data_IF_536452219488
#
_entry.id   IF_536452219488
#
_cell.length_a   1.000
_cell.length_b   1.000
_cell.length_c   1.000
_cell.angle_alpha   90.00
_cell.angle_beta   90.00
_cell.angle_gamma   90.00
#
_symmetry.space_group_name_H-M   'P 1'
#
loop_
_entity.id
_entity.type
_entity.pdbx_description
1 polymer ?
#
# COMPACT_ATOMS: atom_id res chain seq x y z
N UNK A 1 1.50 -35.86 9.25
CA UNK A 1 2.32 -34.40 9.87
C UNK A 1 3.25 -34.91 11.04
N UNK A 2 4.79 -33.99 11.11
CA UNK A 2 5.45 -34.13 11.84
C UNK A 2 4.69 -34.40 13.63
N UNK A 3 5.15 -35.52 14.36
CA UNK A 3 4.62 -35.67 15.71
C UNK A 3 4.59 -34.72 16.67
N UNK A 4 5.74 -34.02 16.73
CA UNK A 4 6.05 -32.74 17.47
C UNK A 4 4.87 -31.40 17.24
N UNK A 5 4.75 -31.20 16.14
CA UNK A 5 3.50 -30.47 15.83
C UNK A 5 1.82 -31.24 15.99
N UNK A 6 1.65 -32.21 15.90
CA UNK A 6 0.46 -33.00 16.59
C UNK A 6 0.63 -32.46 18.29
N UNK A 7 1.36 -32.89 19.07
CA UNK A 7 1.89 -32.00 20.38
C UNK A 7 1.66 -31.24 20.85
N UNK A 8 2.27 -29.76 19.60
CA UNK A 8 2.05 -28.99 19.50
C UNK A 8 0.81 -28.26 19.81
N UNK A 9 -0.22 -28.46 19.09
CA UNK A 9 -1.17 -28.33 19.00
C UNK A 9 -1.97 -28.96 19.96
N UNK A 10 -1.84 -29.77 20.03
CA UNK A 10 -2.69 -30.49 21.60
C UNK A 10 -2.31 -29.85 22.54
N UNK A 11 -1.27 -29.68 23.20
CA UNK A 11 -0.97 -28.70 24.33
C UNK A 11 -1.50 -27.45 24.57
N UNK A 12 -1.09 -26.57 22.81
CA UNK A 12 -1.86 -25.04 22.54
C UNK A 12 -3.28 -25.31 22.73
N UNK A 13 -4.16 -26.05 22.39
CA UNK A 13 -5.48 -26.54 22.55
C UNK A 13 -5.85 -26.04 24.06
N UNK A 14 -5.16 -27.27 25.10
CA UNK A 14 -5.31 -27.13 26.26
C UNK A 14 -5.23 -25.86 27.00
N UNK A 15 -3.98 -24.93 26.80
CA UNK A 15 -3.98 -24.06 27.03
C UNK A 15 -5.02 -22.95 26.46
N UNK A 16 -5.56 -23.11 25.46
CA UNK A 16 -6.80 -21.87 24.97
C UNK A 16 -7.67 -22.09 25.51
N UNK A 17 -8.60 -23.81 25.79
CA UNK A 17 -9.56 -23.63 26.19
C UNK A 17 -8.88 -24.06 27.63
N UNK A 18 -8.68 -23.23 28.53
CA UNK A 18 -8.24 -22.89 30.56
C UNK A 18 -8.55 -24.43 30.52
N UNK A 19 -8.12 -25.44 30.12
CA UNK A 19 -7.72 -26.57 30.54
C UNK A 19 -6.31 -26.58 31.61
N UNK A 20 -4.90 -25.78 30.79
CA UNK A 20 -4.24 -25.45 31.66
C UNK A 20 -4.24 -24.07 31.63
N UNK A 21 -3.84 -23.88 33.34
CA UNK A 21 -4.70 -22.28 33.38
C UNK A 21 -2.96 -21.47 33.79
N UNK A 22 -3.22 -20.12 33.35
CA UNK A 22 -1.66 -19.56 34.19
C UNK A 22 -0.94 -19.66 35.00
N UNK A 23 0.39 -20.27 34.81
CA UNK A 23 1.18 -20.43 35.74
C UNK A 23 0.77 -22.21 36.42
N UNK A 24 0.26 -22.75 35.51
CA UNK A 24 -0.12 -24.09 35.73
C UNK A 24 1.94 -25.06 35.51
N UNK A 25 1.94 -25.99 36.31
CA UNK A 25 3.32 -26.35 35.78
C UNK A 25 2.90 -27.54 34.85
N UNK A 26 3.50 -27.49 33.48
CA UNK A 26 3.54 -28.90 32.48
C UNK A 26 4.70 -29.53 32.86
N UNK A 27 4.71 -31.40 32.43
CA UNK A 27 5.21 -32.26 32.66
C UNK A 27 6.49 -31.64 32.04
N UNK A 28 7.84 -32.23 32.98
CA UNK A 28 9.32 -32.02 32.42
C UNK A 28 8.95 -32.79 31.35
N UNK A 29 10.32 -32.54 30.32
CA UNK A 29 10.81 -32.98 29.43
C UNK A 29 10.70 -34.99 29.07
N UNK A 30 11.16 -35.01 30.01
CA UNK A 30 11.43 -36.88 30.20
C UNK A 30 9.83 -37.23 30.49
N UNK A 31 9.28 -36.73 31.56
CA UNK A 31 8.01 -36.86 32.47
C UNK A 31 6.78 -37.01 30.83
N UNK A 32 6.80 -35.90 30.13
CA UNK A 32 6.11 -35.34 28.89
C UNK A 32 6.32 -37.08 27.75
N UNK A 33 7.77 -36.81 27.76
CA UNK A 33 8.04 -37.95 26.58
C UNK A 33 7.61 -39.44 26.90
N UNK A 34 6.97 -39.55 28.50
CA UNK A 34 6.49 -41.21 28.83
C UNK A 34 4.90 -41.10 28.91
N UNK A 35 4.10 -40.25 28.97
CA UNK A 35 3.04 -39.21 28.87
C UNK A 35 2.58 -39.47 27.78
N UNK A 36 2.96 -38.75 26.49
CA UNK A 36 2.88 -39.04 25.14
C UNK A 36 3.14 -39.63 24.28
N UNK A 37 3.96 -40.92 25.25
CA UNK A 37 4.67 -41.89 24.30
C UNK A 37 5.66 -41.57 23.20
N UNK A 38 6.09 -40.46 22.62
CA UNK A 38 7.09 -39.71 21.93
C UNK A 38 8.33 -39.50 22.10
N UNK A 39 9.16 -39.44 21.33
CA UNK A 39 11.01 -38.88 21.77
C UNK A 39 11.11 -37.87 22.57
N UNK A 40 12.14 -37.59 23.41
CA UNK A 40 12.26 -36.90 23.84
C UNK A 40 12.59 -35.29 23.16
N UNK A 41 13.46 -35.87 22.25
CA UNK A 41 13.75 -35.16 20.87
C UNK A 41 12.30 -34.17 20.59
N UNK A 42 11.13 -34.70 19.74
CA UNK A 42 9.99 -34.56 19.74
C UNK A 42 9.27 -33.57 21.18
N UNK A 43 8.99 -34.01 22.35
CA UNK A 43 8.93 -33.10 23.10
C UNK A 43 9.80 -31.47 23.25
N UNK A 44 10.90 -31.68 23.14
CA UNK A 44 11.67 -30.63 22.94
C UNK A 44 11.40 -29.90 21.56
N UNK A 45 11.29 -30.11 20.92
CA UNK A 45 10.81 -29.09 19.98
C UNK A 45 9.19 -28.92 19.99
N UNK A 46 8.62 -29.55 20.70
CA UNK A 46 7.14 -29.64 20.66
C UNK A 46 7.27 -27.86 21.87
N UNK A 47 8.16 -28.18 23.05
CA UNK A 47 7.79 -26.88 24.01
C UNK A 47 8.78 -26.15 23.74
N UNK A 48 9.83 -26.09 22.78
CA UNK A 48 10.83 -25.29 21.95
C UNK A 48 9.68 -24.10 21.13
N UNK A 49 8.61 -24.15 20.23
CA UNK A 49 7.78 -23.81 19.49
C UNK A 49 7.05 -23.40 20.65
N UNK A 50 6.39 -24.05 21.61
CA UNK A 50 5.55 -23.67 23.01
C UNK A 50 5.86 -22.53 23.50
N UNK A 51 6.99 -22.57 23.78
CA UNK A 51 8.18 -21.15 24.82
C UNK A 51 8.12 -20.11 23.57
N UNK A 52 8.49 -20.36 22.04
CA UNK A 52 9.09 -19.27 20.95
C UNK A 52 7.59 -18.56 20.71
N UNK A 53 6.51 -18.93 21.14
CA UNK A 53 5.30 -18.78 20.22
C UNK A 53 4.59 -17.87 22.20
N UNK A 54 5.29 -18.13 23.36
CA UNK A 54 4.83 -17.73 24.16
C UNK A 54 3.57 -18.04 25.36
N UNK A 55 3.04 -19.28 24.85
CA UNK A 55 2.23 -20.43 25.32
C UNK A 55 2.84 -20.88 26.89
N UNK A 56 4.39 -21.09 26.98
CA UNK A 56 4.89 -21.57 28.13
C UNK A 56 5.97 -21.10 28.51
N UNK A 57 6.61 -20.45 29.53
CA UNK A 57 8.00 -20.40 30.15
C UNK A 57 8.80 -21.32 30.79
N UNK A 58 10.07 -21.17 30.32
CA UNK A 58 10.87 -21.99 31.26
C UNK A 58 11.68 -21.73 32.26
N UNK A 59 11.37 -21.55 33.56
CA UNK A 59 12.43 -21.48 34.52
C UNK A 59 13.79 -22.29 35.32
N UNK A 60 14.07 -21.73 34.73
CA UNK A 60 15.67 -22.77 35.52
C UNK A 60 15.95 -23.24 36.64
N UNK A 61 15.72 -24.64 36.63
CA UNK A 61 15.61 -25.32 37.61
C UNK A 61 14.37 -25.66 38.20
N UNK A 62 13.26 -25.09 37.81
CA UNK A 62 11.95 -25.36 38.13
C UNK A 62 10.90 -25.94 36.98
N UNK A 63 11.32 -25.56 36.01
CA UNK A 63 10.46 -26.50 34.67
C UNK A 63 9.80 -25.58 33.94
N UNK A 64 8.96 -25.87 33.68
CA UNK A 64 8.35 -25.29 31.96
C UNK A 64 6.85 -24.97 33.15
N UNK A 65 6.02 -23.52 32.50
CA UNK A 65 4.79 -22.90 33.00
C UNK A 65 3.91 -22.17 32.14
N UNK A 66 2.90 -22.44 32.15
CA UNK A 66 2.38 -21.78 31.70
C UNK A 66 2.03 -20.21 31.18
N UNK A 67 2.07 -19.34 30.45
CA UNK A 67 2.40 -18.41 30.64
C UNK A 67 1.14 -17.55 30.58
N UNK A 68 1.10 -16.03 31.27
CA UNK A 68 -0.41 -15.10 31.59
C UNK A 68 -0.82 -14.60 29.96
N UNK A 69 0.05 -14.82 29.02
CA UNK A 69 -0.30 -14.25 27.80
C UNK A 69 -0.95 -15.00 26.55
N UNK A 70 -0.98 -16.47 27.31
CA UNK A 70 -1.80 -17.44 26.26
C UNK A 70 -3.23 -16.95 26.88
N UNK A 71 -3.44 -16.31 28.29
CA UNK A 71 -5.09 -16.39 28.26
C UNK A 71 -5.24 -14.46 27.59
N UNK A 72 -4.46 -14.05 27.04
CA UNK A 72 -5.26 -13.20 25.83
C UNK A 72 -5.41 -13.30 24.62
N UNK A 73 -5.79 -15.03 24.20
CA UNK A 73 -6.12 -15.22 22.87
C UNK A 73 -7.06 -14.32 23.07
N UNK A 74 -6.96 -13.11 22.20
CA UNK A 74 -7.58 -11.98 21.70
C UNK A 74 -9.15 -12.98 20.79
N UNK A 75 -10.31 -12.35 21.19
CA UNK A 75 -11.33 -12.99 20.98
C UNK A 75 -11.57 -12.67 19.50
N UNK A 76 -11.12 -13.30 18.55
CA UNK A 76 -11.19 -12.53 16.99
C UNK A 76 -12.81 -13.06 16.67
N UNK A 77 -13.40 -13.96 17.49
CA UNK A 77 -14.39 -14.10 17.11
C UNK A 77 -16.20 -12.75 17.74
N UNK A 78 -15.55 -11.23 17.03
CA UNK A 78 -16.59 -10.37 17.27
C UNK A 78 -17.30 -11.18 15.95
N UNK A 79 -18.63 -12.00 16.27
CA UNK A 79 -19.29 -12.45 15.42
C UNK A 79 -20.21 -10.59 14.62
N UNK A 80 -19.09 -11.38 13.36
CA UNK A 80 -20.02 -9.72 12.20
C UNK A 80 -21.76 -10.11 12.55
N UNK A 81 -22.23 -8.87 12.77
CA UNK A 81 -23.79 -9.08 12.85
C UNK A 81 -23.67 -9.81 11.19
N UNK A 82 -25.12 -10.87 11.15
CA UNK A 82 -25.50 -11.09 10.11
C UNK A 82 -26.10 -10.30 9.65
N UNK A 83 -26.23 -9.06 9.51
CA UNK A 83 -27.46 -7.95 8.75
C UNK A 83 -26.67 -9.01 7.42
N UNK A 84 -27.74 -9.03 6.57
CA UNK A 84 -28.10 -9.10 5.56
C UNK A 84 -28.00 -7.96 4.24
N UNK A 85 -26.71 -7.73 3.89
CA UNK A 85 -26.31 -6.37 3.28
C UNK A 85 -26.85 -6.67 1.71
N UNK A 86 -28.08 -5.82 1.59
CA UNK A 86 -28.61 -6.23 0.48
C UNK A 86 -28.17 -5.30 -1.34
N UNK A 87 -27.22 -4.18 -0.34
CA UNK A 87 -26.06 -3.27 -1.20
C UNK A 87 -25.53 -2.92 -1.09
N UNK A 88 -24.08 -3.50 -1.24
CA UNK A 88 -23.09 -2.71 -0.63
C UNK A 88 -22.13 -1.60 -1.67
N UNK A 89 -22.67 -0.75 -0.88
CA UNK A 89 -21.92 1.26 -1.88
C UNK A 89 -20.80 1.59 -1.09
N UNK A 90 -19.99 0.54 -0.34
CA UNK A 90 -18.60 1.16 0.69
C UNK A 90 -17.72 1.10 -0.38
N UNK A 91 -17.45 0.35 -2.04
CA UNK A 91 -16.74 0.01 -3.14
C UNK A 91 -15.87 -0.47 -2.74
N UNK A 92 -14.94 -0.37 -3.29
CA UNK A 92 -13.44 -1.82 -3.42
C UNK A 92 -13.56 -2.85 -3.83
N UNK A 93 -14.90 -3.48 -4.19
CA UNK A 93 -15.07 -4.46 -4.82
C UNK A 93 -15.25 -4.95 -6.38
N UNK A 94 -14.13 -5.35 -6.93
CA UNK A 94 -14.71 -5.49 -8.31
C UNK A 94 -15.56 -6.36 -8.79
N UNK A 95 -16.32 -6.01 -9.69
CA UNK A 95 -17.14 -7.30 -10.54
C UNK A 95 -16.23 -8.24 -10.89
N UNK A 96 -16.51 -9.67 -10.58
CA UNK A 96 -15.81 -11.11 -11.32
C UNK A 96 -16.16 -10.70 -12.47
N UNK A 97 -17.62 -10.40 -13.47
CA UNK A 97 -17.42 -10.76 -14.52
C UNK A 97 -16.90 -9.59 -15.88
N UNK A 98 -16.62 -8.36 -15.03
CA UNK A 98 -16.00 -7.87 -15.72
C UNK A 98 -14.03 -7.19 -15.83
N UNK A 99 -13.48 -8.77 -15.26
CA UNK A 99 -12.14 -8.72 -15.12
C UNK A 99 -11.84 -10.48 -16.09
N UNK A 100 -10.61 -10.49 -16.87
CA UNK A 100 -10.66 -11.50 -17.78
C UNK A 100 -9.41 -11.97 -16.80
N UNK A 101 -9.74 -13.05 -15.84
CA UNK A 101 -8.97 -13.37 -14.87
C UNK A 101 -8.12 -14.15 -15.53
N UNK A 102 -8.73 -15.08 -16.71
CA UNK A 102 -7.82 -16.69 -17.12
C UNK A 102 -6.67 -15.33 -18.07
N UNK A 103 -7.04 -14.15 -18.82
CA UNK A 103 -5.78 -13.50 -19.46
C UNK A 103 -4.96 -13.04 -18.23
N UNK A 104 -5.33 -12.84 -16.87
CA UNK A 104 -4.56 -12.27 -16.14
C UNK A 104 -3.15 -13.32 -15.83
N UNK A 105 -3.85 -14.40 -15.45
CA UNK A 105 -3.04 -15.63 -15.18
C UNK A 105 -2.38 -15.94 -16.35
N UNK A 106 -2.66 -15.74 -17.57
CA UNK A 106 -0.98 -16.07 -18.47
C UNK A 106 -0.20 -14.72 -18.23
N UNK A 107 -0.82 -14.10 -18.08
CA UNK A 107 0.57 -12.68 -17.42
C UNK A 107 1.37 -13.21 -16.50
N UNK A 108 0.32 -13.56 -15.78
CA UNK A 108 1.40 -13.59 -14.26
C UNK A 108 2.61 -15.01 -14.50
N UNK A 109 1.98 -16.38 -15.25
CA UNK A 109 2.85 -17.63 -15.76
C UNK A 109 3.68 -17.30 -16.74
N UNK A 110 3.49 -15.79 -17.48
CA UNK A 110 4.47 -15.43 -18.23
C UNK A 110 5.98 -14.90 -17.23
N UNK A 111 5.39 -13.64 -16.50
CA UNK A 111 6.28 -13.07 -15.43
C UNK A 111 6.89 -14.20 -14.75
N UNK A 112 6.62 -15.32 -14.16
CA UNK A 112 7.19 -16.30 -13.67
C UNK A 112 8.32 -17.08 -13.97
N UNK A 113 8.18 -16.61 -15.31
CA UNK A 113 9.42 -17.93 -16.36
C UNK A 113 10.52 -16.70 -16.35
N UNK A 114 10.40 -15.36 -15.72
CA UNK A 114 11.74 -14.26 -15.61
C UNK A 114 11.98 -14.94 -14.52
N UNK A 115 12.77 -16.31 -14.06
CA UNK A 115 13.52 -16.79 -13.18
C UNK A 115 14.71 -15.46 -12.59
N UNK A 116 15.76 -14.95 -13.27
CA UNK A 116 16.56 -14.01 -12.78
C UNK A 116 15.67 -12.99 -12.18
N UNK A 117 15.35 -12.47 -13.21
CA UNK A 117 14.36 -10.67 -12.91
C UNK A 117 13.83 -11.11 -11.32
N UNK A 118 13.18 -12.47 -11.00
CA UNK A 118 12.31 -12.70 -9.60
C UNK A 118 13.56 -12.71 -8.89
N UNK A 119 14.95 -12.81 -8.95
CA UNK A 119 15.66 -13.59 -7.64
C UNK A 119 16.97 -11.98 -7.43
N UNK A 120 16.34 -10.90 -7.54
CA UNK A 120 16.81 -10.37 -8.00
C UNK A 120 16.01 -8.68 -7.50
N UNK A 121 16.42 -7.36 -6.49
CA UNK A 121 16.10 -6.47 -6.54
C UNK A 121 15.89 -5.43 -7.34
N UNK A 122 14.56 -4.52 -7.63
CA UNK A 122 14.30 -3.80 -8.80
C UNK A 122 14.90 -2.73 -8.58
N UNK A 123 14.89 -1.64 -9.45
CA UNK A 123 14.79 -0.39 -9.49
C UNK A 123 14.15 -0.15 -8.28
N UNK A 124 14.33 1.42 -7.10
CA UNK A 124 13.75 2.04 -6.52
C UNK A 124 12.41 2.82 -7.17
N UNK A 125 12.25 3.20 -8.28
CA UNK A 125 11.92 3.69 -9.38
C UNK A 125 10.55 2.32 -9.68
N UNK A 126 10.76 1.50 -9.64
CA UNK A 126 10.00 0.25 -10.21
C UNK A 126 10.88 -0.12 -11.57
N UNK A 127 10.08 -1.48 -12.18
CA UNK A 127 10.73 -2.17 -13.45
C UNK A 127 10.61 -1.20 -14.58
N UNK A 128 11.74 -1.47 -15.51
CA UNK A 128 12.42 -0.18 -16.33
C UNK A 128 11.20 0.12 -17.41
N UNK A 129 10.79 -1.49 -17.74
CA UNK A 129 9.86 -1.98 -18.75
C UNK A 129 8.37 -1.18 -18.83
N UNK A 130 8.27 -1.77 -17.26
CA UNK A 130 6.57 -1.35 -16.80
C UNK A 130 6.55 0.35 -16.77
N UNK A 131 7.56 1.16 -16.55
CA UNK A 131 7.97 2.62 -16.32
C UNK A 131 7.65 3.28 -18.02
N UNK A 132 8.35 2.24 -18.67
CA UNK A 132 8.58 2.45 -20.21
C UNK A 132 6.53 2.33 -20.66
N UNK A 133 6.35 1.15 -20.81
CA UNK A 133 4.66 1.25 -20.99
C UNK A 133 3.33 2.30 -20.64
N UNK A 134 3.91 2.47 -19.40
CA UNK A 134 3.38 3.22 -18.37
C UNK A 134 3.65 4.86 -19.38
N UNK A 135 5.02 5.31 -19.82
CA UNK A 135 5.04 6.33 -20.33
C UNK A 135 4.29 6.65 -21.92
N UNK A 136 4.53 5.45 -22.52
CA UNK A 136 4.00 5.06 -23.52
C UNK A 136 1.71 5.06 -23.57
N UNK A 137 1.44 4.61 -22.68
CA UNK A 137 0.15 4.76 -21.98
C UNK A 137 -0.17 5.89 -21.72
N UNK A 138 0.36 6.85 -20.99
CA UNK A 138 -0.04 7.95 -20.44
C UNK A 138 0.09 9.21 -21.89
N UNK A 139 0.98 9.03 -22.71
CA UNK A 139 1.28 9.81 -23.79
C UNK A 139 -0.21 9.47 -24.69
N UNK A 140 -0.59 8.36 -24.78
CA UNK A 140 -1.51 7.66 -26.06
C UNK A 140 -2.88 8.48 -25.50
N UNK A 141 -2.80 8.59 -23.68
CA UNK A 141 -4.15 8.58 -22.82
C UNK A 141 -5.14 9.84 -22.78
N UNK A 142 -3.59 10.89 -22.35
CA UNK A 142 -3.50 12.11 -21.53
C UNK A 142 -2.49 13.00 -21.87
N UNK A 143 -1.87 12.42 -22.86
CA UNK A 143 -0.91 13.34 -23.62
C UNK A 143 0.38 14.41 -22.80
N UNK A 144 0.68 13.00 -21.70
CA UNK A 144 1.26 12.94 -21.02
C UNK A 144 2.72 12.78 -21.10
N UNK A 145 3.24 13.63 -21.93
CA UNK A 145 4.35 13.72 -22.62
C UNK A 145 5.99 13.83 -21.33
N UNK A 146 6.20 12.25 -21.61
CA UNK A 146 7.80 11.84 -20.24
C UNK A 146 8.35 11.18 -20.49
N UNK A 147 9.13 10.81 -19.84
CA UNK A 147 10.05 9.27 -20.09
C UNK A 147 10.55 8.93 -18.77
N UNK A 148 10.27 7.10 -19.19
CA UNK A 148 10.51 6.14 -18.13
C UNK A 148 11.51 7.04 -17.04
N UNK A 149 12.79 7.41 -17.19
CA UNK A 149 13.40 8.10 -16.12
C UNK A 149 12.68 9.06 -14.64
N UNK A 150 11.98 9.93 -15.31
CA UNK A 150 10.68 10.24 -14.63
C UNK A 150 9.95 9.84 -14.20
N UNK A 151 9.52 8.21 -14.01
CA UNK A 151 8.75 7.91 -13.66
C UNK A 151 8.80 7.19 -12.39
N UNK A 152 8.03 7.38 -11.05
CA UNK A 152 8.04 6.27 -9.75
C UNK A 152 6.64 5.15 -9.58
N UNK A 153 7.22 4.22 -9.24
CA UNK A 153 5.69 3.19 -8.98
C UNK A 153 5.14 2.82 -8.02
N UNK A 154 4.75 2.48 -7.22
CA UNK A 154 4.26 2.34 -6.04
C UNK A 154 3.30 1.82 -6.02
N UNK A 155 3.14 1.07 -4.33
CA UNK A 155 1.99 0.18 -4.45
C UNK A 155 0.83 1.60 -3.80
N UNK A 156 0.95 1.93 -4.85
CA UNK A 156 -0.75 3.10 -4.36
C UNK A 156 -0.32 4.68 -4.32
N UNK A 157 -1.20 5.71 -4.31
CA UNK A 157 -0.25 6.74 -3.98
C UNK A 157 0.16 6.97 -2.55
N UNK A 158 -0.08 7.06 -1.63
CA UNK A 158 0.38 6.79 -0.19
C UNK A 158 2.26 7.37 -0.38
N UNK A 159 2.39 5.81 -0.98
CA UNK A 159 3.84 5.55 -0.79
C UNK A 159 4.92 6.85 -1.95
N UNK A 160 3.93 7.00 -2.93
CA UNK A 160 4.20 8.15 -4.10
C UNK A 160 4.30 9.59 -3.04
N UNK A 161 3.61 9.83 -2.40
CA UNK A 161 3.15 10.85 -1.61
C UNK A 161 4.41 11.03 -0.78
N UNK A 162 4.84 9.97 0.05
CA UNK A 162 5.76 9.97 0.96
C UNK A 162 7.26 10.05 0.43
N UNK A 163 7.51 9.75 -0.54
CA UNK A 163 8.69 9.60 -1.60
C UNK A 163 8.39 11.28 -1.81
N UNK A 164 7.94 12.15 -2.37
CA UNK A 164 7.56 13.44 -3.27
C UNK A 164 7.62 14.24 -1.57
N UNK A 165 6.99 13.83 -0.23
CA UNK A 165 7.34 14.87 0.87
C UNK A 165 8.91 14.85 0.85
N UNK A 166 9.86 13.03 0.73
CA UNK A 166 11.47 13.55 1.23
C UNK A 166 11.88 14.72 0.05
N UNK A 167 11.61 14.60 -1.37
CA UNK A 167 12.17 15.61 -2.06
C UNK A 167 12.03 16.35 -1.83
N UNK A 168 11.02 17.69 -1.30
CA UNK A 168 10.50 18.45 -0.94
C UNK A 168 10.51 19.55 -0.25
N UNK A 169 10.97 20.81 -0.01
CA UNK A 169 11.62 21.91 1.08
C UNK A 169 10.46 21.59 2.27
N UNK A 170 10.18 20.66 3.50
CA UNK A 170 9.45 21.28 4.42
C UNK A 170 8.72 22.25 4.89
N UNK A 171 9.32 23.07 4.56
CA UNK A 171 8.13 24.66 5.48
C UNK A 171 7.80 25.23 4.21
N UNK A 172 7.32 24.28 2.84
CA UNK A 172 6.51 24.65 2.14
C UNK A 172 5.22 24.44 2.57
N UNK A 173 4.31 25.37 2.18
CA UNK A 173 2.80 25.27 2.43
C UNK A 173 1.99 24.50 1.35
N UNK A 174 1.41 23.65 1.82
CA UNK A 174 0.18 22.19 0.52
C UNK A 174 -1.52 23.22 0.68
N UNK A 175 -2.46 22.89 -0.22
CA UNK A 175 -3.17 23.04 -0.55
C UNK A 175 -3.89 22.03 -0.97
N UNK A 176 -4.90 21.81 -0.78
CA UNK A 176 -5.95 20.88 -1.43
C UNK A 176 -7.83 21.39 -1.38
N UNK A 177 -8.19 20.55 -2.37
CA UNK A 177 -9.31 21.35 -2.65
C UNK A 177 -10.44 21.67 -1.89
N UNK A 178 -10.32 20.27 -0.84
CA UNK A 178 -11.37 20.21 0.66
C UNK A 178 -10.23 18.87 1.30
N UNK A 179 -11.05 18.49 2.14
CA UNK A 179 -10.89 17.36 3.50
C UNK A 179 -11.06 15.95 3.14
N UNK A 180 -11.37 15.92 1.34
CA UNK A 180 -11.92 14.12 1.42
C UNK A 180 -10.84 13.58 1.00
N UNK A 181 -9.55 13.63 0.34
CA UNK A 181 -8.45 13.02 0.31
C UNK A 181 -7.54 13.00 2.07
N UNK A 182 -8.25 12.69 2.95
CA UNK A 182 -7.80 13.00 4.66
C UNK A 182 -6.32 11.93 4.68
N UNK A 183 -6.16 10.49 3.57
CA UNK A 183 -5.05 10.19 3.76
C UNK A 183 -3.88 10.53 2.87
N UNK A 184 -3.74 11.51 2.35
CA UNK A 184 -2.78 12.80 1.53
C UNK A 184 -2.47 14.06 2.30
N UNK A 185 -3.76 14.28 2.70
CA UNK A 185 -3.52 15.42 3.86
C UNK A 185 -2.50 15.20 4.99
N UNK A 186 -2.80 13.56 5.51
CA UNK A 186 -2.27 13.45 6.55
C UNK A 186 -0.82 12.94 6.22
N UNK A 187 -0.63 12.63 5.33
CA UNK A 187 1.11 12.20 4.44
C UNK A 187 1.85 13.52 4.42
N UNK A 188 1.17 14.65 3.84
CA UNK A 188 1.97 16.16 4.27
C UNK A 188 2.04 16.30 5.30
N UNK A 189 1.26 16.39 6.43
CA UNK A 189 1.03 16.63 7.77
C UNK A 189 2.39 16.09 8.97
N UNK A 190 2.15 14.64 8.48
CA UNK A 190 3.04 13.30 9.19
C UNK A 190 4.56 14.29 8.86
N UNK A 191 4.85 14.78 7.33
CA UNK A 191 6.30 15.23 7.04
C UNK A 191 6.33 16.93 7.62
N UNK A 192 5.36 17.25 7.98
CA UNK A 192 5.89 18.49 8.54
C UNK A 192 5.57 20.07 7.92
N UNK A 193 4.76 19.35 6.54
CA UNK A 193 3.89 20.41 5.58
C UNK A 193 3.28 21.15 6.14
N UNK A 194 2.79 22.67 6.40
CA UNK A 194 1.66 23.69 6.83
C UNK A 194 0.54 23.31 5.82
N UNK A 195 -0.56 22.30 5.86
CA UNK A 195 -1.58 22.04 5.05
C UNK A 195 -3.31 22.52 5.19
N UNK A 196 -3.63 23.50 4.41
CA UNK A 196 -4.09 23.98 3.89
C UNK A 196 -5.52 23.83 3.51
N UNK A 197 -7.08 24.08 3.45
CA UNK A 197 -7.93 23.80 2.37
C UNK A 197 -8.18 25.46 1.34
N UNK A 198 -7.98 25.08 0.26
CA UNK A 198 -8.21 26.68 -0.79
C UNK A 198 -7.64 27.68 -0.23
N UNK A 199 -6.62 27.23 -0.08
CA UNK A 199 -5.48 28.31 0.01
C UNK A 199 -4.79 28.67 -1.86
N UNK A 200 -5.05 30.03 -2.00
CA UNK A 200 -4.73 30.51 -3.19
C UNK A 200 -3.43 30.50 -3.33
N UNK A 201 -2.54 31.11 -2.29
CA UNK A 201 -1.67 31.53 -1.87
C UNK A 201 -0.01 30.25 -1.38
N UNK A 202 -0.28 29.26 -1.42
CA UNK A 202 0.32 27.90 -1.22
C UNK A 202 1.52 27.63 -2.26
N UNK A 203 2.42 26.98 -1.72
CA UNK A 203 3.76 26.50 -2.76
C UNK A 203 3.22 25.24 -3.52
N UNK A 204 2.46 24.51 -3.11
CA UNK A 204 2.11 23.58 -3.26
C UNK A 204 0.11 23.40 -3.40
N UNK A 205 -0.22 22.91 -4.70
CA UNK A 205 -1.63 22.69 -4.75
C UNK A 205 -1.82 21.14 -5.24
N UNK A 206 -2.40 20.44 -4.67
CA UNK A 206 -3.33 19.62 -5.13
C UNK A 206 -4.21 19.52 -5.36
N UNK A 207 -4.41 19.19 -6.32
CA UNK A 207 -6.05 18.83 -7.56
C UNK A 207 -6.33 17.50 -7.89
N UNK A 208 -7.41 17.12 -8.06
CA UNK A 208 -8.12 16.03 -8.75
C UNK A 208 -8.85 16.69 -10.17
N UNK A 209 -8.20 17.40 -11.23
CA UNK A 209 -9.18 18.15 -12.31
C UNK A 209 -10.29 16.87 -12.91
N UNK A 210 -9.81 15.71 -13.01
CA UNK A 210 -10.70 14.70 -13.85
C UNK A 210 -12.29 14.60 -12.94
N UNK A 211 -11.61 14.69 -10.93
CA UNK A 211 -12.96 13.98 -10.59
C UNK A 211 -13.22 15.29 -9.24
N UNK A 212 -13.46 16.91 -9.83
CA UNK A 212 -13.19 18.05 -8.93
C UNK A 212 -14.14 17.89 -7.80
N UNK A 213 -15.30 16.98 -7.60
CA UNK A 213 -16.32 16.95 -6.10
C UNK A 213 -16.67 15.85 -6.35
N UNK A 214 -17.06 14.88 -5.47
CA UNK A 214 -17.93 13.71 -5.04
C UNK A 214 -19.00 13.60 -5.94
N UNK A 215 -19.06 14.63 -6.58
CA UNK A 215 -20.20 14.33 -7.89
C UNK A 215 -19.61 13.95 -9.42
N UNK A 216 -18.08 13.40 -9.54
CA UNK A 216 -17.27 13.61 -10.34
C UNK A 216 -17.58 14.65 -11.65
N UNK A 217 -18.13 15.97 -11.03
CA UNK A 217 -17.51 17.48 -11.81
C UNK A 217 -15.71 17.30 -12.35
N UNK A 218 -15.78 17.23 -13.86
CA UNK A 218 -14.97 17.90 -13.94
C UNK A 218 -14.14 19.12 -14.35
N UNK A 219 -13.00 19.45 -14.06
CA UNK A 219 -12.09 21.25 -14.40
C UNK A 219 -12.27 21.14 -15.59
N UNK A 220 -12.87 22.44 -15.86
CA UNK A 220 -13.24 23.44 -17.55
C UNK A 220 -11.70 23.42 -17.64
N UNK A 221 -11.77 23.43 -19.36
CA UNK A 221 -9.60 23.59 -19.86
C UNK A 221 -9.33 25.21 -19.65
N UNK A 222 -10.88 25.68 -19.53
CA UNK A 222 -10.69 27.47 -19.12
C UNK A 222 -9.80 27.62 -17.63
N UNK A 223 -10.25 26.59 -16.80
CA UNK A 223 -9.62 27.04 -15.60
C UNK A 223 -8.61 26.02 -15.26
N UNK A 224 -8.26 24.88 -16.54
CA UNK A 224 -6.63 24.20 -16.08
C UNK A 224 -5.81 25.36 -16.51
N UNK A 225 -6.42 26.08 -17.56
CA UNK A 225 -5.15 27.12 -18.14
C UNK A 225 -4.48 28.17 -17.12
N UNK A 226 -5.77 28.46 -16.62
CA UNK A 226 -5.42 29.89 -15.77
C UNK A 226 -4.93 29.39 -14.59
N UNK A 227 -4.87 27.60 -13.75
CA UNK A 227 -4.30 27.38 -12.47
C UNK A 227 -2.76 26.56 -13.02
N UNK A 228 -2.56 26.28 -14.37
CA UNK A 228 -1.00 26.60 -15.01
C UNK A 228 -0.36 27.91 -15.00
N UNK A 229 -1.46 28.76 -15.30
CA UNK A 229 -0.64 30.24 -15.39
C UNK A 229 -0.14 30.51 -14.46
N UNK A 230 -1.32 30.34 -13.63
CA UNK A 230 -0.99 30.79 -11.76
C UNK A 230 0.12 30.46 -11.37
N UNK A 231 0.43 28.41 -11.25
CA UNK A 231 1.38 27.78 -10.85
C UNK A 231 2.80 28.95 -11.53
N UNK A 232 2.80 29.17 -12.62
CA UNK A 232 4.15 29.23 -13.61
C UNK A 232 4.21 30.68 -13.09
N UNK A 233 3.74 31.80 -13.06
CA UNK A 233 3.64 32.84 -12.40
C UNK A 233 3.71 33.14 -10.99
N UNK A 234 3.60 32.27 -9.83
CA UNK A 234 4.15 32.13 -8.78
C UNK A 234 5.09 30.77 -8.32
N UNK A 235 5.53 30.32 -9.03
CA UNK A 235 6.42 29.15 -9.00
C UNK A 235 5.52 28.16 -7.92
N UNK A 236 4.40 28.26 -8.29
CA UNK A 236 4.19 26.87 -7.55
C UNK A 236 3.80 25.68 -8.14
N UNK A 237 4.03 24.48 -7.13
CA UNK A 237 4.32 23.34 -7.75
C UNK A 237 2.72 22.65 -7.62
N UNK A 238 1.94 22.47 -8.90
CA UNK A 238 0.80 21.77 -9.26
C UNK A 238 1.22 20.35 -8.54
N UNK A 239 -0.04 19.67 -7.70
CA UNK A 239 0.11 17.97 -8.13
C UNK A 239 -1.24 17.65 -8.77
N UNK A 240 -1.23 17.20 -9.71
CA UNK A 240 -2.45 16.11 -10.50
C UNK A 240 -2.70 15.04 -9.88
N UNK A 241 -3.82 14.82 -9.51
CA UNK A 241 -4.24 13.83 -9.35
C UNK A 241 -5.09 13.17 -10.58
N UNK A 242 -5.05 12.76 -11.26
CA UNK A 242 -5.97 11.81 -12.30
C UNK A 242 -5.86 10.61 -12.76
N UNK A 243 -6.78 9.94 -11.22
CA UNK A 243 -6.85 8.66 -10.65
C UNK A 243 -8.59 8.52 -11.32
N UNK A 244 -8.84 7.53 -11.73
CA UNK A 244 -10.06 7.07 -12.58
C UNK A 244 -10.47 7.90 -13.87
N UNK A 245 -9.24 8.80 -14.78
CA UNK A 245 -9.82 9.40 -15.91
C UNK A 245 -10.19 8.67 -17.06
N UNK A 246 -9.96 7.45 -17.09
CA UNK A 246 -11.01 6.76 -17.70
C UNK A 246 -12.08 6.47 -17.70
N UNK A 247 -12.86 6.75 -16.69
CA UNK A 247 -14.12 6.92 -16.12
C UNK A 247 -15.22 7.85 -16.80
N UNK A 248 -15.84 8.15 -18.00
CA UNK A 248 -15.78 9.83 -18.23
C UNK A 248 -17.61 9.46 -18.14
N UNK A 249 -17.92 9.54 -16.77
CA UNK A 249 -19.36 9.19 -16.74
C UNK A 249 -20.35 10.68 -17.51
N UNK A 250 -20.10 11.95 -18.03
CA UNK A 250 -21.23 13.19 -18.05
C UNK A 250 -19.89 13.98 -18.59
N UNK A 251 -19.03 13.64 -19.10
CA UNK A 251 -17.78 14.80 -19.14
C UNK A 251 -17.46 14.68 -21.04
N UNK A 252 -17.54 15.61 -21.49
CA UNK A 252 -16.03 15.48 -22.42
C UNK A 252 -14.39 15.48 -22.10
N UNK A 253 -13.31 14.59 -22.62
CA UNK A 253 -12.29 14.45 -22.22
C UNK A 253 -11.32 15.80 -22.17
N UNK A 254 -10.47 16.09 -21.20
CA UNK A 254 -10.13 16.95 -20.99
C UNK A 254 -8.67 16.63 -20.71
N UNK A 255 -7.83 17.97 -21.62
CA UNK A 255 -6.45 17.75 -21.55
C UNK A 255 -5.74 17.62 -19.99
N UNK A 256 -4.81 16.41 -19.31
CA UNK A 256 -4.17 17.36 -18.19
C UNK A 256 -3.52 18.49 -17.96
N UNK A 257 -3.60 18.92 -16.79
CA UNK A 257 -3.14 19.82 -16.26
C UNK A 257 -1.50 19.81 -16.57
N UNK A 258 -0.72 18.73 -16.23
CA UNK A 258 0.84 18.01 -16.99
C UNK A 258 0.60 18.56 -18.20
N UNK A 259 0.28 17.82 -19.35
CA UNK A 259 0.01 18.21 -21.04
C UNK A 259 0.19 20.11 -21.03
N UNK A 260 -0.17 20.79 -20.11
CA UNK A 260 -0.45 22.45 -20.48
C UNK A 260 0.68 22.79 -20.07
N UNK A 261 1.52 22.08 -18.49
CA UNK A 261 1.96 22.82 -17.86
C UNK A 261 3.49 22.49 -17.40
N UNK A 262 4.18 21.28 -18.57
CA UNK A 262 5.02 20.24 -18.25
C UNK A 262 6.03 20.46 -16.82
N UNK A 263 6.79 21.60 -16.99
CA UNK A 263 7.71 22.08 -15.87
C UNK A 263 7.79 22.13 -14.41
N UNK A 264 6.13 22.93 -14.45
CA UNK A 264 5.79 22.66 -12.43
C UNK A 264 4.27 21.97 -12.35
N UNK A 265 4.08 20.74 -13.08
CA UNK A 265 3.04 19.86 -12.57
C UNK A 265 3.81 18.44 -12.31
N UNK A 266 3.46 18.02 -11.19
CA UNK A 266 3.87 16.29 -11.13
C UNK A 266 1.93 15.83 -11.35
N UNK A 267 2.32 14.85 -12.20
CA UNK A 267 1.17 13.83 -12.48
C UNK A 267 1.35 12.44 -11.82
N UNK A 268 0.09 11.84 -10.80
CA UNK A 268 -0.33 10.84 -10.52
C UNK A 268 -1.30 10.40 -10.67
N UNK A 269 -1.31 8.85 -11.12
CA UNK A 269 -1.75 7.94 -11.91
C UNK A 269 -2.13 6.47 -11.30
N UNK A 270 -2.84 6.20 -11.35
CA UNK A 270 -3.60 4.84 -10.71
C UNK A 270 -4.29 3.88 -11.70
N UNK A 271 -3.92 2.26 -11.56
CA UNK A 271 -4.00 1.68 -11.99
C UNK A 271 -5.07 0.12 -11.36
N UNK A 272 -5.42 1.16 -10.16
CA UNK A 272 -6.10 0.30 -9.04
C UNK A 272 -7.76 0.12 -9.42
N UNK A 273 -8.17 1.29 -9.88
CA UNK A 273 -9.88 0.91 -10.25
C UNK A 273 -9.76 0.26 -11.99
N UNK A 274 -8.90 0.54 -12.82
CA UNK A 274 -9.05 -0.57 -14.13
C UNK A 274 -8.71 -1.98 -13.64
N UNK A 275 -7.83 -2.41 -12.79
CA UNK A 275 -7.18 -3.27 -12.67
C UNK A 275 -7.86 -4.05 -11.50
N UNK A 276 -7.34 -4.93 -10.56
CA UNK A 276 -8.16 -5.79 -9.39
C UNK A 276 -7.59 -4.72 -8.42
N UNK A 277 -8.32 -4.19 -7.54
CA UNK A 277 -8.44 -3.21 -6.44
C UNK A 277 -6.74 -4.04 -5.77
N UNK A 278 -6.21 -5.19 -5.46
CA UNK A 278 -5.41 -5.91 -4.79
C UNK A 278 -4.54 -5.83 -5.54
N UNK A 279 -4.32 -5.28 -6.75
CA UNK A 279 -3.02 -4.97 -7.51
C UNK A 279 -2.79 -3.46 -7.54
N UNK A 280 -2.11 -3.20 -6.29
CA UNK A 280 -1.65 -2.24 -6.11
C UNK A 280 -0.40 -1.62 -6.68
N UNK A 281 -1.13 -1.12 -8.21
CA UNK A 281 -0.16 -0.29 -9.23
C UNK A 281 -0.42 1.37 -8.98
N UNK A 282 0.29 1.80 -8.42
CA UNK A 282 0.16 3.79 -8.61
C UNK A 282 1.73 4.08 -9.14
N UNK A 283 1.73 5.13 -10.11
CA UNK A 283 2.59 6.35 -10.60
C UNK A 283 3.21 7.17 -10.58
N UNK A 284 3.54 8.25 -10.35
CA UNK A 284 4.32 8.98 -10.69
C UNK A 284 4.69 9.88 -11.53
N UNK A 285 4.38 10.95 -12.02
CA UNK A 285 5.44 11.82 -13.00
C UNK A 285 6.12 12.32 -12.47
N UNK A 286 7.54 12.97 -12.13
CA UNK A 286 8.06 13.76 -11.48
C UNK A 286 8.46 15.27 -12.40
N UNK A 287 8.49 16.22 -12.04
CA UNK A 287 9.45 17.82 -12.68
C UNK A 287 10.99 17.24 -13.29
N UNK A 288 11.30 17.46 -14.09
CA UNK A 288 12.78 17.55 -14.07
C UNK A 288 13.58 17.42 -12.71
N UNK A 289 13.57 18.31 -12.70
CA UNK A 289 14.61 18.64 -10.87
C UNK A 289 14.00 17.68 -9.91
N UNK A 290 13.00 17.47 -9.76
CA UNK A 290 12.88 16.58 -8.52
C UNK A 290 13.19 15.21 -9.25
N UNK A 291 13.03 14.74 -10.47
CA UNK A 291 14.13 13.55 -10.64
C UNK A 291 15.20 13.76 -10.75
N UNK A 292 15.71 14.47 -11.03
CA UNK A 292 17.36 14.61 -11.16
C UNK A 292 17.89 14.57 -9.32
N UNK A 293 16.71 15.00 -8.92
CA UNK A 293 16.83 15.15 -6.69
C UNK A 293 16.79 13.01 -6.67
N UNK A 294 15.91 12.94 -7.27
CA UNK A 294 15.48 11.43 -6.73
C UNK A 294 16.74 10.51 -7.02
N UNK A 295 17.25 10.81 -8.69
CA UNK A 295 18.35 10.02 -9.04
C UNK A 295 19.71 10.07 -8.01
N UNK A 296 20.03 11.27 -7.75
CA UNK A 296 20.93 11.54 -7.41
C UNK A 296 20.98 10.44 -5.60
N UNK A 297 20.20 10.39 -5.38
CA UNK A 297 19.74 9.61 -3.69
C UNK A 297 18.23 8.42 -3.83
N UNK A 298 18.78 7.58 -5.26
CA UNK A 298 18.29 6.63 -5.67
C UNK A 298 18.24 5.48 -4.01
N UNK A 299 19.40 5.58 -3.96
CA UNK A 299 20.00 4.12 -3.38
C UNK A 299 19.26 4.46 -1.51
N UNK A 300 18.69 5.41 -1.25
CA UNK A 300 18.13 5.70 -0.36
C UNK A 300 17.02 5.31 -0.24
N UNK A 301 16.37 4.82 -1.77
CA UNK A 301 14.54 4.41 -1.45
C UNK A 301 15.02 3.35 -1.82
N UNK A 302 13.92 2.63 -0.95
CA UNK A 302 13.74 1.13 -1.31
C UNK A 302 12.06 1.08 -2.39
N UNK A 303 12.41 -0.25 -3.03
CA UNK A 303 11.34 -0.67 -3.89
C UNK A 303 10.37 -0.46 -3.21
N UNK A 304 8.95 0.20 -3.53
CA UNK A 304 7.79 0.16 -3.13
C UNK A 304 6.68 -0.84 -3.87
N UNK A 305 7.03 -1.55 -4.93
CA UNK A 305 5.82 -2.05 -5.94
C UNK A 305 6.39 -3.36 -6.19
#
# INVERSE_FOLDING_TARGET
MKKYVELYNTIRKEIEQHQLKPGDKIPSIRKASEIYNVSITTIQNAYFDLCTDGYIASIDKSGYFVTDIAAKAIDLSEKADDTEVLFDLTGGIADEECFDLSLWQRYIKSALRQKNRLLSYSSAQGESDLREAIAEYIYEKRNVATSADRIIIAAGVQPLLQILCSLIDKKQSVSFPDTSFAQGIKVFRDYGFDVHTRDKDADIIYVSPSHMTSWGNVMPTKRRLELVSYSQKNNSLVIEDDYENEFLYNSKPTPSLYALGKDNVIYLGSFSAMLLPAIRISFMVLTRELADIFKNNEETYAQTA
#
